data_IF_847927040852
#
_entry.id   IF_847927040852
#
_cell.length_a   1.000
_cell.length_b   1.000
_cell.length_c   1.000
_cell.angle_alpha   90.00
_cell.angle_beta   90.00
_cell.angle_gamma   90.00
#
_symmetry.space_group_name_H-M   'P 1'
#
loop_
_entity.id
_entity.type
_entity.pdbx_description
1 polymer ?
#
# COMPACT_ATOMS: atom_id res chain seq x y z
N UNK A 1 11.76 3.18 12.42
CA UNK A 1 11.61 2.72 11.25
C UNK A 1 12.67 1.97 10.68
N UNK A 2 12.22 1.02 9.89
CA UNK A 2 12.80 -0.26 9.07
C UNK A 2 12.59 0.14 7.45
N UNK A 3 13.44 -1.01 6.85
CA UNK A 3 13.54 -0.81 5.49
C UNK A 3 12.50 -0.77 4.80
N UNK A 4 11.06 -1.19 5.18
CA UNK A 4 10.20 -1.53 4.29
C UNK A 4 9.07 0.56 4.45
N UNK A 5 9.57 1.25 5.43
CA UNK A 5 9.46 2.44 5.37
C UNK A 5 10.30 3.27 4.51
N UNK A 6 11.28 2.71 4.27
CA UNK A 6 12.25 3.50 3.74
C UNK A 6 11.61 3.58 2.35
N UNK A 7 11.82 2.18 2.04
CA UNK A 7 11.53 2.12 0.57
C UNK A 7 9.95 2.84 0.06
N UNK A 8 8.75 2.64 0.75
CA UNK A 8 7.75 3.58 0.68
C UNK A 8 8.03 4.95 -0.21
N UNK A 9 8.54 5.38 1.25
CA UNK A 9 8.99 6.91 1.15
C UNK A 9 9.54 7.15 -0.09
N UNK A 10 10.42 6.37 -0.54
CA UNK A 10 11.06 6.58 -1.63
C UNK A 10 10.32 6.51 -2.96
N UNK A 11 9.55 5.49 -2.85
CA UNK A 11 8.82 5.38 -4.13
C UNK A 11 8.21 6.68 -4.10
N UNK A 12 7.28 6.92 -3.06
CA UNK A 12 6.47 8.25 -3.27
C UNK A 12 7.41 9.54 -3.28
N UNK A 13 8.26 9.81 -2.86
CA UNK A 13 9.51 10.94 -3.47
C UNK A 13 10.21 10.96 -5.01
N UNK A 14 9.81 9.80 -5.37
CA UNK A 14 10.11 9.80 -7.24
C UNK A 14 8.73 9.91 -7.94
N UNK A 15 7.62 9.48 -7.56
CA UNK A 15 6.72 9.76 -8.45
C UNK A 15 6.17 10.82 -7.78
N UNK A 16 6.42 11.79 -6.64
CA UNK A 16 6.44 13.68 -7.17
C UNK A 16 7.11 14.14 -7.88
N UNK A 17 8.65 13.50 -7.66
CA UNK A 17 9.84 14.29 -8.59
C UNK A 17 9.39 14.11 -9.96
N UNK A 18 8.67 13.20 -10.70
CA UNK A 18 8.29 12.50 -12.04
C UNK A 18 6.71 13.43 -12.29
N UNK A 19 6.13 13.78 -11.30
CA UNK A 19 4.88 14.57 -11.39
C UNK A 19 3.35 13.67 -11.67
N UNK A 20 3.73 12.57 -11.29
CA UNK A 20 2.71 11.74 -10.87
C UNK A 20 1.48 12.32 -10.00
N UNK A 21 -0.01 12.30 -10.03
CA UNK A 21 -0.30 12.84 -9.29
C UNK A 21 -1.38 11.55 -8.33
N UNK A 22 -1.10 10.33 -8.05
CA UNK A 22 -1.83 9.37 -7.29
C UNK A 22 -0.98 7.95 -7.49
N UNK A 23 -0.30 7.25 -6.29
CA UNK A 23 -0.11 6.38 -6.74
C UNK A 23 -1.78 5.08 -5.94
N UNK A 24 -1.75 4.01 -6.30
CA UNK A 24 -2.25 2.64 -5.82
C UNK A 24 -1.14 1.67 -5.93
N UNK A 25 -2.04 0.68 -4.48
CA UNK A 25 -1.07 -0.44 -3.97
C UNK A 25 -1.95 -1.37 -3.93
N UNK A 26 -1.57 -2.75 -3.99
CA UNK A 26 -2.51 -3.79 -3.79
C UNK A 26 -1.91 -4.69 -2.83
N UNK A 27 -2.42 -4.96 -1.63
CA UNK A 27 -2.02 -6.29 -0.81
C UNK A 27 -3.23 -6.87 0.07
N UNK A 28 -2.97 -7.96 1.07
CA UNK A 28 -3.38 -8.59 1.21
C UNK A 28 -3.78 -7.78 3.21
N UNK A 29 -5.08 -7.80 3.51
CA UNK A 29 -5.48 -7.56 5.08
C UNK A 29 -4.41 -8.41 6.43
N UNK A 30 -4.35 -9.64 6.22
CA UNK A 30 -3.49 -9.88 6.77
C UNK A 30 -1.74 -9.59 7.06
N UNK A 31 -1.47 -8.70 6.35
CA UNK A 31 -0.13 -8.12 6.39
C UNK A 31 -0.05 -7.11 7.05
N UNK A 32 -0.17 -7.03 8.75
CA UNK A 32 -0.44 -6.06 9.55
C UNK A 32 0.31 -5.06 9.41
N UNK A 33 1.78 -5.77 9.73
CA UNK A 33 2.62 -4.42 9.12
C UNK A 33 3.03 -4.14 8.36
N UNK A 34 2.84 -4.62 6.99
CA UNK A 34 2.64 -3.58 5.57
C UNK A 34 1.50 -2.94 5.85
N UNK A 35 0.30 -2.62 6.02
CA UNK A 35 -0.66 -1.76 6.39
C UNK A 35 -0.44 -0.72 7.49
N UNK A 36 0.57 -1.01 8.34
CA UNK A 36 0.90 0.10 9.35
C UNK A 36 1.63 1.42 8.83
N UNK A 37 2.65 0.57 7.69
CA UNK A 37 3.42 1.46 6.29
C UNK A 37 2.52 2.54 5.72
N UNK A 38 1.61 1.96 5.39
CA UNK A 38 0.82 2.36 4.07
C UNK A 38 0.19 3.86 4.97
N UNK A 39 -0.70 3.44 6.30
CA UNK A 39 -1.26 4.49 7.06
C UNK A 39 -0.54 5.56 7.11
N UNK A 40 0.86 4.91 7.21
CA UNK A 40 2.10 6.17 8.20
C UNK A 40 2.65 6.74 6.80
N UNK A 41 2.50 6.59 5.79
CA UNK A 41 2.67 7.05 3.82
C UNK A 41 1.38 7.79 3.93
N UNK A 42 0.56 7.56 4.49
CA UNK A 42 -1.14 8.78 3.95
C UNK A 42 -1.54 7.84 3.15
N UNK A 43 -1.20 6.71 2.54
CA UNK A 43 -2.75 5.82 1.83
C UNK A 43 -3.64 5.72 2.46
N UNK A 44 -5.14 5.30 2.14
CA UNK A 44 -6.25 5.23 2.16
C UNK A 44 -7.08 4.28 1.46
N UNK A 45 -7.76 3.10 2.21
CA UNK A 45 -8.10 2.38 1.99
C UNK A 45 -9.20 2.11 0.89
N UNK A 46 -9.22 1.81 -0.09
CA UNK A 46 -10.12 2.57 -1.48
C UNK A 46 -11.12 1.22 -1.22
N UNK A 47 -10.90 -0.08 -1.64
CA UNK A 47 -11.68 -1.20 -1.51
C UNK A 47 -11.44 -2.52 -0.82
N UNK A 48 -12.09 -3.44 -0.32
CA UNK A 48 -11.65 -4.69 0.16
C UNK A 48 -12.15 -5.72 -0.92
N UNK A 49 -11.73 -6.89 -1.35
CA UNK A 49 -12.57 -8.01 -2.21
C UNK A 49 -11.88 -9.44 -1.42
N UNK A 50 -12.78 -10.34 -0.48
CA UNK A 50 -12.62 -11.43 -0.55
C UNK A 50 -11.85 -11.92 -1.70
N UNK A 51 -10.57 -12.99 -1.66
CA UNK A 51 -10.55 -13.96 -2.58
C UNK A 51 -9.85 -15.07 -2.01
N UNK A 52 -9.32 -16.02 -2.92
CA UNK A 52 -8.76 -17.61 -2.88
C UNK A 52 -7.35 -17.15 -3.44
N UNK A 53 -6.17 -17.36 -2.69
CA UNK A 53 -4.81 -16.94 -3.64
C UNK A 53 -4.10 -17.83 -2.34
N UNK A 54 -2.99 -18.48 -2.89
CA UNK A 54 -2.37 -19.56 -2.08
C UNK A 54 -2.72 -20.78 -1.66
N UNK A 55 -3.91 -20.86 -1.53
CA UNK A 55 -4.59 -22.22 -1.11
C UNK A 55 -5.40 -21.32 0.16
N UNK A 56 -5.33 -20.18 0.53
CA UNK A 56 -5.85 -19.23 1.48
C UNK A 56 -7.33 -18.56 1.18
N UNK A 57 -8.01 -18.25 2.20
CA UNK A 57 -9.10 -17.61 1.83
C UNK A 57 -8.68 -15.81 2.61
N UNK A 58 -8.18 -15.03 1.39
CA UNK A 58 -7.45 -13.72 1.91
C UNK A 58 -8.63 -12.55 1.89
N UNK A 59 -8.26 -11.45 2.33
CA UNK A 59 -9.18 -10.26 1.65
C UNK A 59 -7.99 -9.22 1.06
N UNK A 60 -8.23 -9.15 -0.26
CA UNK A 60 -7.15 -8.44 -0.83
C UNK A 60 -7.80 -6.73 -0.42
N UNK A 61 -6.56 -5.42 -0.47
CA UNK A 61 -7.08 -4.38 0.23
C UNK A 61 -6.31 -3.87 -1.18
N UNK A 62 -7.00 -2.65 -2.02
CA UNK A 62 -6.63 -1.65 -2.67
C UNK A 62 -6.79 -0.48 -2.03
N UNK A 63 -5.10 0.07 -1.87
CA UNK A 63 -4.83 1.28 -1.21
C UNK A 63 -4.22 2.63 -1.96
N UNK A 64 -4.30 3.85 -2.18
CA UNK A 64 -4.61 4.67 -3.08
C UNK A 64 -3.94 5.95 -1.39
N UNK A 65 -3.43 7.17 -2.57
CA UNK A 65 -2.90 8.33 -1.82
C UNK A 65 -2.62 9.15 -3.35
N UNK A 66 -3.10 10.51 -3.23
CA UNK A 66 -2.71 11.34 -4.14
C UNK A 66 -0.95 12.07 -3.47
N UNK A 67 -0.36 12.74 -4.65
CA UNK A 67 0.69 12.84 -4.11
C UNK A 67 1.40 14.70 -3.98
#
# INVERSE_FOLDING_TARGET
FGIGTRLVEECVGFARGVGYERITLWTNDVLTDARRIYEHARFRLADEEPHRSFGHDLVGQNWWREL
#
